data_IF_799268633127
#
_entry.id   IF_799268633127
#
_cell.length_a   1.000
_cell.length_b   1.000
_cell.length_c   1.000
_cell.angle_alpha   90.00
_cell.angle_beta   90.00
_cell.angle_gamma   90.00
#
_symmetry.space_group_name_H-M   'P 1'
#
loop_
_entity.id
_entity.type
_entity.pdbx_description
1 polymer ?
#
# COMPACT_ATOMS: atom_id res chain seq x y z
N UNK A 1 -15.77 -5.98 -16.81
CA UNK A 1 -14.87 -5.85 -15.19
C UNK A 1 -13.26 -5.68 -16.26
N UNK A 2 -12.67 -4.61 -15.57
CA UNK A 2 -11.20 -4.27 -15.90
C UNK A 2 -10.52 -5.64 -15.19
N UNK A 3 -9.47 -5.79 -15.98
CA UNK A 3 -8.26 -7.00 -14.75
C UNK A 3 -7.51 -5.88 -15.07
N UNK A 4 -7.05 -5.07 -15.52
CA UNK A 4 -6.11 -4.04 -14.88
C UNK A 4 -6.59 -2.38 -15.26
N UNK A 5 -6.59 -1.29 -14.15
CA UNK A 5 -6.36 0.35 -14.77
C UNK A 5 -5.42 1.05 -15.24
N UNK A 6 -5.44 1.77 -16.14
CA UNK A 6 -4.69 2.56 -16.84
C UNK A 6 -3.39 3.17 -15.90
N UNK A 7 -2.53 3.92 -16.16
CA UNK A 7 -1.37 4.87 -15.31
C UNK A 7 -2.33 5.82 -14.79
N UNK A 8 -2.31 5.68 -13.24
CA UNK A 8 -2.78 6.93 -12.59
C UNK A 8 -1.81 8.51 -12.59
N UNK A 9 -2.39 8.91 -12.68
CA UNK A 9 -1.99 10.50 -12.23
C UNK A 9 -2.50 11.07 -11.45
N UNK A 10 -2.02 12.67 -11.64
CA UNK A 10 -2.89 13.70 -10.36
C UNK A 10 -3.88 14.25 -10.68
N UNK A 11 -4.09 14.17 -12.34
CA UNK A 11 -5.57 14.44 -13.23
C UNK A 11 -6.53 13.42 -12.84
N UNK A 12 -8.07 13.95 -12.25
CA UNK A 12 -9.29 13.53 -12.10
C UNK A 12 -8.95 12.33 -13.90
N UNK A 13 -9.47 12.67 -14.98
CA UNK A 13 -9.26 11.94 -15.60
C UNK A 13 -8.48 10.64 -16.29
N UNK A 14 -7.24 10.56 -15.56
CA UNK A 14 -6.77 9.70 -15.87
C UNK A 14 -7.51 8.26 -14.67
N UNK A 15 -8.61 8.27 -13.70
CA UNK A 15 -8.86 7.24 -12.93
C UNK A 15 -10.33 6.59 -14.08
N UNK A 16 -10.60 7.21 -15.04
CA UNK A 16 -11.68 6.91 -16.44
C UNK A 16 -10.79 5.98 -16.87
N UNK A 17 -11.64 5.19 -18.00
CA UNK A 17 -10.70 4.18 -18.65
C UNK A 17 -11.16 4.59 -20.44
N UNK A 18 -10.11 4.10 -20.63
CA UNK A 18 -9.88 3.95 -22.00
C UNK A 18 -10.47 5.49 -23.17
N UNK A 19 -10.57 5.69 -24.46
CA UNK A 19 -10.80 6.75 -25.14
C UNK A 19 -12.34 7.54 -24.47
N UNK A 20 -13.26 6.42 -24.01
CA UNK A 20 -14.60 6.96 -24.03
C UNK A 20 -14.91 6.71 -22.56
N UNK A 21 -13.95 7.19 -21.66
CA UNK A 21 -13.89 7.92 -20.02
C UNK A 21 -15.02 7.14 -19.36
N UNK A 22 -14.69 5.31 -19.43
CA UNK A 22 -15.16 4.41 -18.89
C UNK A 22 -15.07 4.58 -17.18
N UNK A 23 -16.24 4.68 -16.52
CA UNK A 23 -16.25 4.27 -15.32
C UNK A 23 -15.53 3.17 -14.59
N UNK A 24 -14.23 2.75 -13.31
CA UNK A 24 -13.71 1.71 -13.28
C UNK A 24 -14.47 0.80 -12.53
N UNK A 25 -15.45 1.28 -11.57
CA UNK A 25 -16.29 0.62 -10.89
C UNK A 25 -17.69 0.87 -11.10
N UNK A 26 -18.40 -0.61 -10.68
CA UNK A 26 -19.96 -0.39 -10.88
C UNK A 26 -19.96 -1.16 -9.25
N UNK A 27 -20.98 0.13 -8.83
CA UNK A 27 -21.51 -0.12 -7.44
C UNK A 27 -23.02 -0.19 -6.98
N UNK A 28 -23.90 -1.44 -7.08
CA UNK A 28 -25.12 -0.93 -6.80
C UNK A 28 -26.10 -1.03 -8.09
N UNK A 29 -25.52 -1.48 -9.06
CA UNK A 29 -25.90 -0.62 -10.69
C UNK A 29 -25.21 0.73 -10.99
N UNK A 30 -25.06 1.33 -10.86
CA UNK A 30 -24.83 2.98 -10.81
C UNK A 30 -22.80 2.60 -10.98
N UNK A 31 -22.72 2.96 -12.00
CA UNK A 31 -21.19 3.84 -12.25
C UNK A 31 -20.69 4.44 -11.37
N UNK A 32 -19.35 4.31 -11.00
CA UNK A 32 -18.15 5.03 -10.03
C UNK A 32 -16.76 4.99 -10.38
N UNK A 33 -16.29 6.07 -9.47
CA UNK A 33 -14.43 6.01 -9.71
C UNK A 33 -14.16 5.12 -8.80
N UNK A 34 -12.80 5.16 -8.51
CA UNK A 34 -12.08 4.15 -7.56
C UNK A 34 -12.27 5.85 -6.26
N UNK A 35 -12.50 4.80 -5.24
CA UNK A 35 -12.15 5.81 -4.00
C UNK A 35 -10.96 5.71 -3.68
N UNK A 36 -10.66 6.87 -2.30
CA UNK A 36 -9.07 7.35 -2.21
C UNK A 36 -8.24 5.55 -1.81
N UNK A 37 -9.16 5.28 -0.88
CA UNK A 37 -8.53 3.76 -0.10
C UNK A 37 -8.25 2.62 -1.34
N UNK A 38 -8.98 2.71 -2.64
CA UNK A 38 -8.78 1.73 -3.37
C UNK A 38 -7.66 2.28 -4.36
N UNK A 39 -7.64 3.33 -4.27
CA UNK A 39 -5.85 4.38 -5.27
C UNK A 39 -4.73 3.81 -4.54
N UNK A 40 -5.15 3.89 -3.35
CA UNK A 40 -4.19 3.18 -2.11
C UNK A 40 -3.36 2.21 -2.25
N UNK A 41 -4.60 0.95 -2.26
CA UNK A 41 -4.46 -0.18 -2.60
C UNK A 41 -3.79 -0.22 -3.84
N UNK A 42 -4.22 0.14 -4.66
CA UNK A 42 -3.59 -0.10 -6.37
C UNK A 42 -2.17 0.32 -6.31
N UNK A 43 -1.69 1.20 -5.78
CA UNK A 43 -0.30 1.84 -5.26
C UNK A 43 0.37 0.71 -4.42
N UNK A 44 -0.28 0.07 -3.45
CA UNK A 44 0.06 -0.75 -2.84
C UNK A 44 0.55 -0.02 -1.72
N UNK A 45 0.01 1.25 -0.89
CA UNK A 45 0.30 1.57 0.10
C UNK A 45 -0.60 0.85 1.13
N UNK A 46 -0.76 1.19 2.32
CA UNK A 46 -1.50 0.74 3.56
C UNK A 46 -2.97 1.93 3.18
N UNK A 47 -4.05 0.76 3.57
CA UNK A 47 -5.24 1.89 3.72
C UNK A 47 -5.40 2.63 4.48
N UNK A 48 -5.82 4.21 4.38
CA UNK A 48 -5.89 5.16 5.19
C UNK A 48 -4.28 6.12 4.77
N UNK A 49 -3.42 5.54 4.45
CA UNK A 49 -2.24 6.03 4.83
C UNK A 49 -1.69 7.37 3.76
N UNK A 50 -3.08 8.18 3.12
CA UNK A 50 -3.12 9.60 3.13
C UNK A 50 -3.75 10.05 3.59
N UNK A 51 -4.89 9.66 4.11
CA UNK A 51 -5.89 9.89 5.47
C UNK A 51 -5.12 11.57 6.16
N UNK A 52 -4.94 12.14 6.16
CA UNK A 52 -4.17 13.17 6.98
C UNK A 52 -4.58 14.66 6.60
N UNK A 53 -4.10 15.55 7.39
CA UNK A 53 -4.15 16.65 7.03
C UNK A 53 -5.63 17.48 6.26
N UNK A 54 -6.80 16.45 6.89
CA UNK A 54 -7.67 16.83 6.01
C UNK A 54 -8.08 17.10 4.83
N UNK A 55 -6.80 16.28 3.90
CA UNK A 55 -7.01 15.99 2.20
C UNK A 55 -7.97 14.89 1.66
N UNK A 56 -8.84 16.05 0.81
CA UNK A 56 -9.90 16.14 0.41
C UNK A 56 -9.42 15.15 -0.81
N UNK A 57 -10.06 14.24 -1.77
CA UNK A 57 -10.33 13.54 -2.94
C UNK A 57 -8.86 13.94 -3.82
N UNK A 58 -8.97 15.05 -4.58
CA UNK A 58 -8.09 15.58 -5.23
C UNK A 58 -6.72 16.03 -4.87
N UNK A 59 -6.45 15.93 -3.45
CA UNK A 59 -5.32 16.46 -3.04
C UNK A 59 -4.24 15.24 -2.84
N UNK A 60 -5.19 13.64 -2.13
CA UNK A 60 -4.59 12.87 -2.07
C UNK A 60 -4.79 11.87 -3.13
N UNK A 61 -5.19 12.27 -4.42
CA UNK A 61 -4.92 11.58 -6.10
C UNK A 61 -3.27 12.69 -6.41
N UNK A 62 -3.27 13.98 -6.24
CA UNK A 62 -2.17 14.90 -6.33
C UNK A 62 -0.85 14.04 -5.90
N UNK A 63 -0.61 13.64 -4.78
CA UNK A 63 0.19 12.80 -3.85
C UNK A 63 0.14 11.24 -4.12
N UNK A 64 -0.88 10.74 -4.51
CA UNK A 64 -0.84 9.02 -4.85
C UNK A 64 -0.37 9.18 -6.41
N UNK A 65 -0.86 10.23 -7.56
CA UNK A 65 -0.48 10.35 -8.85
C UNK A 65 0.83 10.43 -9.82
N UNK A 66 1.82 10.95 -7.89
CA UNK A 66 3.42 11.56 -8.12
C UNK A 66 3.82 10.45 -7.32
N UNK A 67 3.39 9.25 -6.52
CA UNK A 67 4.41 8.51 -5.67
C UNK A 67 4.67 7.47 -6.65
N UNK A 68 5.62 6.63 -6.33
CA UNK A 68 5.68 4.82 -6.65
C UNK A 68 4.96 4.13 -6.57
N UNK A 69 4.76 2.81 -7.24
CA UNK A 69 4.20 1.53 -6.72
C UNK A 69 5.02 0.95 -5.51
N UNK A 70 4.41 0.91 -4.34
CA UNK A 70 5.46 0.53 -2.91
C UNK A 70 5.86 -1.36 -3.57
N UNK A 71 5.02 -2.09 -4.38
CA UNK A 71 5.61 -3.19 -4.42
C UNK A 71 6.91 -3.26 -5.41
N UNK A 72 6.67 -2.17 -6.41
CA UNK A 72 7.75 -2.05 -7.24
C UNK A 72 9.48 -1.32 -6.42
N UNK A 73 8.59 -0.75 -5.83
CA UNK A 73 10.08 0.29 -4.94
C UNK A 73 10.57 -1.08 -3.81
N UNK A 74 9.62 -1.99 -3.35
CA UNK A 74 9.69 -2.96 -2.25
C UNK A 74 10.83 -4.19 -3.01
N UNK A 75 10.71 -4.58 -4.22
CA UNK A 75 11.49 -4.83 -5.08
C UNK A 75 12.94 -4.75 -5.54
N UNK A 76 12.78 -3.63 -6.04
CA UNK A 76 14.31 -2.69 -6.17
C UNK A 76 15.35 -2.56 -4.57
N UNK A 77 14.47 -2.73 -3.60
CA UNK A 77 15.25 -2.48 -2.86
C UNK A 77 15.41 -3.82 -1.92
N UNK A 78 14.82 -5.09 -2.63
CA UNK A 78 15.19 -6.05 -1.30
C UNK A 78 16.62 -6.88 -1.48
N UNK A 79 16.99 -6.26 -2.11
CA UNK A 79 18.49 -6.61 -1.99
C UNK A 79 19.46 -6.06 -0.86
N UNK A 80 19.40 -4.80 -0.70
CA UNK A 80 19.45 -3.89 0.19
C UNK A 80 19.51 -4.52 2.25
N UNK A 81 18.73 -5.64 1.85
CA UNK A 81 19.07 -6.32 3.17
C UNK A 81 19.89 -7.13 3.43
N UNK A 82 20.94 -7.61 2.59
CA UNK A 82 22.19 -8.01 2.72
C UNK A 82 23.22 -7.15 3.46
N UNK A 83 22.97 -5.95 3.17
CA UNK A 83 23.93 -4.92 3.29
C UNK A 83 23.66 -3.99 4.71
N UNK A 84 22.27 -3.91 5.26
CA UNK A 84 22.26 -2.87 6.42
C UNK A 84 21.41 -4.04 7.45
N UNK A 85 21.76 -3.66 8.72
CA UNK A 85 20.84 -4.38 9.69
C UNK A 85 19.68 -4.49 9.71
N UNK A 86 18.62 -6.13 9.74
CA UNK A 86 17.52 -5.52 9.33
C UNK A 86 17.00 -5.94 11.04
N UNK A 87 16.02 -4.78 11.57
CA UNK A 87 15.46 -4.88 13.16
C UNK A 87 14.02 -5.57 13.02
N UNK A 88 13.97 -6.85 14.33
CA UNK A 88 12.97 -7.45 14.10
C UNK A 88 12.21 -6.34 15.21
N UNK A 89 11.07 -6.10 14.18
CA UNK A 89 10.27 -5.69 15.04
C UNK A 89 9.24 -6.64 15.86
N UNK A 90 9.10 -5.96 16.90
CA UNK A 90 8.59 -7.65 17.47
C UNK A 90 7.07 -7.28 17.72
N UNK A 91 6.24 -6.15 16.94
CA UNK A 91 4.85 -6.12 16.76
C UNK A 91 3.97 -6.84 15.93
N UNK A 92 4.66 -7.98 15.02
CA UNK A 92 3.87 -8.71 13.81
C UNK A 92 4.30 -10.14 13.74
N UNK A 93 4.57 -10.54 14.94
CA UNK A 93 4.51 -12.28 15.00
C UNK A 93 3.40 -12.48 15.91
N UNK A 94 2.58 -12.69 15.21
CA UNK A 94 1.47 -13.19 15.68
C UNK A 94 2.07 -14.50 16.53
N UNK A 95 1.05 -14.66 17.98
CA UNK A 95 1.16 -15.74 18.87
C UNK A 95 1.85 -16.92 18.19
N UNK A 96 2.92 -17.35 18.99
CA UNK A 96 3.25 -18.59 19.40
C UNK A 96 4.10 -18.22 20.75
N UNK A 97 3.45 -18.50 22.32
CA UNK A 97 4.27 -19.29 23.27
C UNK A 97 4.73 -20.17 23.12
N UNK A 98 6.03 -20.14 23.78
CA UNK A 98 6.79 -21.17 24.30
C UNK A 98 8.75 -20.75 24.20
N UNK A 99 8.68 -21.11 26.15
CA UNK A 99 9.90 -21.49 26.43
C UNK A 99 11.28 -20.39 26.28
N UNK A 100 11.53 -19.87 27.79
CA UNK A 100 12.86 -19.54 28.00
C UNK A 100 13.94 -20.59 28.26
N UNK A 101 14.96 -20.73 27.94
CA UNK A 101 15.88 -21.09 28.51
C UNK A 101 16.48 -21.15 29.85
N UNK A 102 16.21 -21.88 30.93
CA UNK A 102 16.91 -21.77 32.35
C UNK A 102 18.33 -21.46 32.17
N UNK A 103 18.70 -20.20 32.55
CA UNK A 103 20.16 -19.90 32.32
C UNK A 103 20.94 -21.08 33.76
N UNK A 104 21.40 -22.21 33.72
CA UNK A 104 21.68 -22.81 34.76
C UNK A 104 23.23 -22.16 35.71
N UNK A 105 22.93 -22.45 36.58
CA UNK A 105 24.58 -22.27 37.74
C UNK A 105 25.58 -22.81 37.19
N UNK A 106 26.54 -21.94 36.83
CA UNK A 106 27.57 -22.01 37.06
C UNK A 106 28.84 -22.12 38.21
N UNK A 107 28.58 -23.59 39.00
CA UNK A 107 30.11 -23.96 40.20
C UNK A 107 31.03 -23.61 39.48
N UNK A 108 31.51 -22.46 40.07
CA UNK A 108 32.76 -23.18 41.08
C UNK A 108 33.30 -21.95 41.56
#
# INVERSE_FOLDING_TARGET
MFGKVRTITTRSNSIKQGKDQHFPVMMNGKEDILWCTELERIFGFPVHYTDVSNMGRGARQKLLGRSWSVPVIRHLFAPLKDYFACGIIPSLTHHSIRSTPHLGLLQT
#
